data_IF_197256399906
#
_entry.id   IF_197256399906
#
_cell.length_a   1.000
_cell.length_b   1.000
_cell.length_c   1.000
_cell.angle_alpha   90.00
_cell.angle_beta   90.00
_cell.angle_gamma   90.00
#
_symmetry.space_group_name_H-M   'P 1'
#
loop_
_entity.id
_entity.type
_entity.pdbx_description
1 polymer ?
#
# COMPACT_ATOMS: atom_id res chain seq x y z
N UNK A 1 2.30 11.89 16.68
CA UNK A 1 1.38 12.09 15.73
C UNK A 1 0.15 10.24 15.88
N UNK A 2 -0.88 10.94 16.02
CA UNK A 2 -2.10 10.02 15.72
C UNK A 2 -2.11 9.10 14.30
N UNK A 3 -1.78 7.67 14.99
CA UNK A 3 -1.80 6.76 13.51
C UNK A 3 -3.20 6.43 13.06
N UNK A 4 -3.75 6.53 12.11
CA UNK A 4 -5.18 6.26 12.14
C UNK A 4 -5.02 5.22 10.99
N UNK A 5 -3.73 4.65 9.98
CA UNK A 5 -4.07 2.74 9.44
C UNK A 5 -2.80 2.49 10.49
N UNK A 6 -2.85 1.38 10.97
CA UNK A 6 -1.76 0.38 11.50
C UNK A 6 -1.60 -1.03 10.85
N UNK A 7 -0.57 -0.82 10.33
CA UNK A 7 -0.29 -2.24 9.52
C UNK A 7 0.35 -3.22 9.75
N UNK A 8 0.93 -4.18 10.58
CA UNK A 8 1.20 -5.26 11.03
C UNK A 8 1.85 -6.56 10.56
N UNK A 9 3.36 -6.70 11.24
CA UNK A 9 3.59 -8.08 10.30
C UNK A 9 4.92 -8.40 11.15
N UNK A 10 4.21 -9.76 11.56
CA UNK A 10 5.70 -10.44 11.99
C UNK A 10 6.84 -10.75 11.25
N UNK A 11 8.29 -10.48 11.32
CA UNK A 11 9.62 -10.60 10.42
C UNK A 11 9.92 -12.21 10.93
N UNK A 12 9.28 -13.06 11.77
CA UNK A 12 10.28 -13.84 11.65
C UNK A 12 9.26 -15.43 11.84
N UNK A 13 7.92 -15.32 11.56
CA UNK A 13 6.48 -16.29 11.48
C UNK A 13 5.94 -15.55 10.03
N UNK A 14 5.59 -17.28 9.61
CA UNK A 14 4.27 -17.37 8.60
C UNK A 14 2.92 -16.97 9.59
N UNK A 15 3.08 -15.39 9.58
CA UNK A 15 2.09 -14.99 10.08
C UNK A 15 0.78 -13.97 9.13
N UNK A 16 -0.24 -13.72 9.14
CA UNK A 16 -1.07 -12.78 8.85
C UNK A 16 -0.42 -11.31 8.20
N UNK A 17 -0.22 -10.44 7.84
CA UNK A 17 -0.36 -9.10 7.66
C UNK A 17 -1.30 -9.16 8.12
N UNK A 18 -1.78 -7.78 9.15
CA UNK A 18 -2.74 -6.97 10.12
C UNK A 18 -3.09 -5.98 10.12
N UNK A 19 -3.87 -5.37 9.23
CA UNK A 19 -4.69 -3.77 8.97
C UNK A 19 -5.51 -3.72 10.13
N UNK A 20 -5.41 -2.75 10.97
CA UNK A 20 -6.46 -2.00 11.90
C UNK A 20 -6.47 -0.64 11.20
N UNK A 21 -7.72 0.06 11.09
CA UNK A 21 -7.70 1.94 11.00
C UNK A 21 -8.99 2.12 11.91
N UNK A 22 -9.00 3.31 12.20
CA UNK A 22 -9.82 4.07 13.12
C UNK A 22 -11.24 4.14 12.82
N UNK A 23 -11.49 4.15 11.39
CA UNK A 23 -12.62 4.27 10.71
C UNK A 23 -13.32 2.91 11.23
N UNK A 24 -12.92 1.92 11.11
CA UNK A 24 -13.39 0.07 11.87
C UNK A 24 -13.47 0.32 13.15
N UNK A 25 -13.06 1.12 13.51
CA UNK A 25 -12.67 1.07 15.14
C UNK A 25 -11.59 -0.35 15.92
N UNK A 26 -11.44 -0.04 17.11
CA UNK A 26 -10.38 -1.06 17.69
C UNK A 26 -10.96 -2.30 17.51
N UNK A 27 -9.95 -3.02 17.78
CA UNK A 27 -10.32 -4.80 17.51
C UNK A 27 -10.87 -5.31 16.41
N UNK A 28 -11.27 -4.35 15.15
CA UNK A 28 -11.20 -4.60 13.62
C UNK A 28 -9.87 -4.61 12.76
N UNK A 29 -9.72 -5.59 12.33
CA UNK A 29 -8.65 -6.12 11.25
C UNK A 29 -9.18 -6.64 9.56
N UNK A 30 -8.16 -6.48 9.11
CA UNK A 30 -8.19 -6.84 7.92
C UNK A 30 -6.61 -7.41 7.26
N UNK A 31 -6.58 -8.54 6.61
CA UNK A 31 -5.58 -8.93 6.26
C UNK A 31 -4.99 -8.80 4.75
N UNK A 32 -4.20 -8.14 4.49
CA UNK A 32 -3.64 -7.92 3.32
C UNK A 32 -3.11 -9.47 2.09
N UNK A 33 -3.45 -10.17 2.89
CA UNK A 33 -2.24 -11.34 2.25
C UNK A 33 -3.72 -12.65 2.06
N UNK A 34 -4.61 -12.23 2.32
CA UNK A 34 -6.49 -12.99 2.35
C UNK A 34 -7.25 -12.43 1.91
N UNK A 35 -7.93 -12.95 1.14
CA UNK A 35 -9.31 -12.40 0.53
C UNK A 35 -10.47 -12.35 1.64
N UNK A 36 -10.34 -13.01 2.71
CA UNK A 36 -11.40 -12.70 3.82
C UNK A 36 -11.81 -11.62 4.64
N UNK A 37 -12.70 -11.31 4.78
CA UNK A 37 -13.70 -10.18 5.29
C UNK A 37 -12.75 -9.65 6.45
N UNK A 38 -13.38 -8.56 6.91
CA UNK A 38 -13.13 -8.17 8.38
C UNK A 38 -13.35 -8.58 9.73
N UNK A 39 -12.10 -9.36 10.26
CA UNK A 39 -11.98 -10.12 11.42
C UNK A 39 -12.43 -9.53 12.71
N UNK A 40 -12.44 -9.75 13.50
CA UNK A 40 -12.67 -9.29 15.00
C UNK A 40 -12.07 -10.16 15.76
N UNK A 41 -10.63 -9.12 16.22
CA UNK A 41 -9.52 -9.32 16.91
C UNK A 41 -9.07 -8.58 18.48
N UNK A 42 -10.11 -8.68 19.10
CA UNK A 42 -10.32 -7.92 20.37
C UNK A 42 -8.81 -7.70 21.73
N UNK A 43 -8.01 -8.41 21.26
CA UNK A 43 -6.48 -8.56 22.17
C UNK A 43 -5.29 -8.82 20.52
N UNK A 44 -5.91 -7.81 19.42
CA UNK A 44 -5.05 -7.48 18.43
C UNK A 44 -4.51 -6.17 19.02
N UNK A 45 -4.76 -4.64 17.85
CA UNK A 45 -4.60 -3.75 18.71
C UNK A 45 -5.45 -2.94 19.45
N UNK A 46 -5.53 -2.65 20.73
CA UNK A 46 -6.52 -2.41 21.81
C UNK A 46 -6.58 -0.87 21.67
N UNK A 47 -5.99 0.22 21.71
CA UNK A 47 -6.15 1.47 21.66
C UNK A 47 -5.10 2.03 20.81
N UNK A 48 -5.90 3.38 20.31
CA UNK A 48 -4.62 4.04 19.55
C UNK A 48 -4.97 5.90 19.90
N UNK A 49 -4.05 5.95 20.78
CA UNK A 49 -3.58 7.59 21.35
C UNK A 49 -2.90 8.08 20.46
N UNK A 50 -2.58 9.90 20.73
CA UNK A 50 -2.21 10.93 19.85
C UNK A 50 -0.79 10.64 19.20
N UNK A 51 0.38 9.40 20.06
CA UNK A 51 1.51 9.47 19.55
C UNK A 51 2.19 7.84 20.15
N UNK A 52 1.18 6.79 19.88
CA UNK A 52 0.63 5.24 20.53
C UNK A 52 -0.06 5.03 19.86
N UNK A 53 -0.04 3.02 20.10
CA UNK A 53 -0.87 2.49 20.05
C UNK A 53 -0.64 1.53 20.96
N UNK A 54 -1.44 0.44 21.31
CA UNK A 54 -1.18 -0.60 22.76
C UNK A 54 -1.71 -1.76 21.70
N UNK A 55 -0.96 -2.81 21.76
CA UNK A 55 -0.99 -3.93 21.18
C UNK A 55 -1.95 -5.37 22.97
N UNK A 56 -2.28 -5.90 22.07
CA UNK A 56 -2.76 -7.33 23.39
C UNK A 56 -2.04 -8.20 23.56
N UNK A 57 -2.27 -9.57 23.92
CA UNK A 57 -1.82 -11.05 24.00
C UNK A 57 -1.55 -11.76 22.38
N UNK A 58 -2.74 -11.04 21.18
CA UNK A 58 -2.34 -11.63 19.94
C UNK A 58 -1.28 -12.28 19.65
N UNK A 59 -0.99 -12.93 19.81
CA UNK A 59 0.59 -13.98 18.50
C UNK A 59 0.99 -13.25 16.99
N UNK A 60 0.16 -12.53 16.15
CA UNK A 60 -0.27 -11.98 15.23
C UNK A 60 0.53 -10.18 15.39
N UNK A 61 0.48 -9.99 16.67
CA UNK A 61 0.83 -8.66 17.54
C UNK A 61 2.28 -9.10 18.10
N UNK A 62 2.31 -9.93 19.37
CA UNK A 62 2.58 -9.97 20.43
C UNK A 62 2.91 -11.54 20.68
N UNK A 63 3.87 -12.04 19.87
CA UNK A 63 4.03 -13.44 20.37
C UNK A 63 5.51 -13.18 20.38
N UNK A 64 6.05 -14.23 21.84
CA UNK A 64 6.91 -14.38 22.20
C UNK A 64 8.02 -14.72 21.37
N UNK A 65 9.55 -13.56 21.48
CA UNK A 65 11.08 -14.01 20.88
C UNK A 65 10.58 -13.70 19.67
N UNK A 66 9.22 -12.95 18.79
CA UNK A 66 9.40 -13.01 17.79
C UNK A 66 9.86 -11.19 17.31
N UNK A 67 10.62 -10.93 16.67
CA UNK A 67 10.11 -9.56 16.13
C UNK A 67 9.06 -9.10 15.35
N UNK A 68 8.80 -7.86 15.15
CA UNK A 68 7.84 -7.19 14.34
C UNK A 68 7.80 -6.20 14.23
N UNK A 69 7.55 -5.66 12.79
CA UNK A 69 7.15 -4.54 12.06
C UNK A 69 5.75 -3.70 11.87
N UNK A 70 6.26 -2.88 12.22
CA UNK A 70 4.45 -1.76 11.67
C UNK A 70 4.88 -0.59 11.24
N UNK A 71 4.02 -0.46 10.44
CA UNK A 71 4.23 0.79 9.19
C UNK A 71 2.76 1.04 9.51
N UNK A 72 2.78 2.65 9.70
CA UNK A 72 1.60 3.74 10.50
C UNK A 72 1.23 4.59 9.49
N UNK A 73 0.14 4.95 9.14
CA UNK A 73 -0.10 6.08 8.51
C UNK A 73 -1.28 7.09 9.17
N UNK A 74 -1.03 8.20 8.84
CA UNK A 74 -2.24 9.70 8.85
C UNK A 74 -3.32 9.56 8.28
N UNK A 75 -4.41 9.88 8.19
CA UNK A 75 -5.37 10.25 7.00
C UNK A 75 -5.29 11.80 7.49
N UNK A 76 -5.14 12.26 6.43
CA UNK A 76 -4.61 13.83 6.32
C UNK A 76 -4.54 13.91 4.51
N UNK A 77 -4.74 15.11 4.43
CA UNK A 77 -4.37 15.66 3.27
C UNK A 77 -2.68 16.04 2.86
N UNK A 78 -2.18 16.70 4.36
CA UNK A 78 -0.67 17.07 4.33
C UNK A 78 0.13 15.25 3.86
N UNK A 79 -0.26 13.91 4.12
CA UNK A 79 0.13 12.99 3.93
C UNK A 79 0.26 12.68 3.08
N UNK A 80 -0.92 12.91 1.83
CA UNK A 80 -1.38 12.62 0.74
C UNK A 80 -2.22 10.89 0.67
N UNK A 81 -2.59 10.84 2.38
CA UNK A 81 -3.28 9.93 2.21
C UNK A 81 -4.95 9.83 3.16
N UNK A 82 -6.02 8.95 2.99
CA UNK A 82 -7.14 8.94 2.89
C UNK A 82 -7.85 8.16 3.53
N UNK A 83 -8.79 7.36 3.96
CA UNK A 83 -9.41 6.23 4.37
C UNK A 83 -11.10 6.76 3.88
N UNK A 84 -11.63 6.37 3.19
CA UNK A 84 -12.96 6.05 2.77
C UNK A 84 -13.77 5.04 3.34
N UNK A 85 -15.02 5.00 3.56
CA UNK A 85 -15.89 4.23 3.65
C UNK A 85 -17.31 4.17 2.98
N UNK A 86 -17.50 3.23 2.52
CA UNK A 86 -19.10 3.27 1.85
C UNK A 86 -19.86 2.21 2.30
N UNK A 87 -21.14 1.96 1.99
CA UNK A 87 -22.17 0.98 1.76
C UNK A 87 -22.45 0.86 0.47
N UNK A 88 -22.01 -0.61 -0.49
CA UNK A 88 -22.57 -0.74 -1.89
C UNK A 88 -23.62 -0.62 -2.04
N UNK A 89 -24.06 -0.31 -3.36
CA UNK A 89 -25.32 -0.06 -3.98
C UNK A 89 -25.57 -0.65 -5.10
N UNK A 90 -24.35 -1.39 -6.04
CA UNK A 90 -23.91 -2.45 -6.72
C UNK A 90 -25.05 -1.17 -8.38
N UNK A 91 -24.92 0.05 -8.42
CA UNK A 91 -24.84 1.20 -9.45
C UNK A 91 -23.78 1.71 -9.58
N UNK A 92 -23.74 3.19 -10.41
CA UNK A 92 -22.52 3.45 -10.70
C UNK A 92 -22.61 4.71 -9.99
N UNK A 93 -21.29 5.20 -9.39
CA UNK A 93 -21.48 6.26 -8.65
C UNK A 93 -19.90 6.48 -8.08
N UNK A 94 -20.03 7.60 -7.49
CA UNK A 94 -18.62 8.07 -6.52
C UNK A 94 -18.72 8.28 -5.40
N UNK A 95 -17.07 7.83 -5.18
CA UNK A 95 -16.87 8.06 -3.41
C UNK A 95 -15.82 9.31 -3.86
N UNK A 96 -16.37 9.96 -2.67
CA UNK A 96 -15.45 11.34 -1.96
C UNK A 96 -14.66 11.06 -1.39
N UNK A 97 -13.30 11.74 -1.44
CA UNK A 97 -12.15 11.34 -0.92
C UNK A 97 -11.50 12.99 -0.29
N UNK A 98 -10.56 13.09 0.72
CA UNK A 98 -10.07 14.65 0.90
C UNK A 98 -8.99 14.74 0.85
N UNK A 99 -7.86 14.12 -0.12
CA UNK A 99 -6.87 14.56 -0.74
C UNK A 99 -6.43 15.95 -1.25
N UNK A 100 -7.96 16.08 -2.07
CA UNK A 100 -7.78 17.54 -2.47
C UNK A 100 -6.61 17.47 -3.63
N UNK A 101 -5.65 16.45 -4.12
CA UNK A 101 -5.24 16.34 -4.99
C UNK A 101 -6.12 14.49 -5.75
N UNK A 102 -5.43 14.49 -7.06
CA UNK A 102 -5.77 13.46 -8.07
C UNK A 102 -5.16 12.48 -7.46
N UNK A 103 -6.05 11.37 -6.88
CA UNK A 103 -5.44 9.89 -6.06
C UNK A 103 -4.72 9.45 -7.33
N UNK A 104 -3.53 8.47 -7.16
CA UNK A 104 -2.24 7.88 -7.87
C UNK A 104 -2.60 6.22 -7.77
N UNK A 105 -3.05 5.82 -6.51
CA UNK A 105 -3.60 4.67 -6.03
C UNK A 105 -4.58 4.55 -4.53
N UNK A 106 -5.84 3.58 -5.54
CA UNK A 106 -7.06 3.27 -4.41
C UNK A 106 -7.09 1.70 -4.53
N UNK A 107 -6.11 1.47 -3.17
CA UNK A 107 -6.76 0.35 -2.50
C UNK A 107 -7.98 -0.12 -1.63
N UNK A 108 -9.18 -0.84 -2.22
CA UNK A 108 -10.21 -1.18 -1.91
C UNK A 108 -10.31 -2.26 -1.70
N UNK A 109 -11.58 -2.81 -0.51
CA UNK A 109 -11.47 -4.06 0.50
C UNK A 109 -13.34 -4.39 0.65
N UNK A 110 -13.73 -5.41 0.25
CA UNK A 110 -14.97 -5.77 0.68
C UNK A 110 -14.52 -6.26 2.15
N UNK A 111 -15.28 -5.65 2.72
CA UNK A 111 -15.20 -6.41 4.54
C UNK A 111 -16.35 -7.14 5.01
N UNK A 112 -17.49 -7.40 4.13
CA UNK A 112 -18.55 -8.12 4.54
C UNK A 112 -18.33 -9.77 4.05
N UNK A 113 -17.32 -9.71 3.00
CA UNK A 113 -16.87 -11.43 2.00
C UNK A 113 -15.48 -11.34 1.52
N UNK A 114 -15.37 -12.55 1.49
CA UNK A 114 -14.08 -13.24 0.46
C UNK A 114 -13.67 -13.10 -0.69
N UNK A 115 -13.40 -11.64 -0.87
CA UNK A 115 -13.14 -11.22 -2.33
C UNK A 115 -11.75 -10.58 -2.27
N UNK A 116 -10.87 -10.78 -3.51
CA UNK A 116 -9.75 -10.39 -3.34
C UNK A 116 -9.87 -8.63 -3.16
N UNK A 117 -8.84 -8.15 -2.31
CA UNK A 117 -8.32 -6.73 -2.68
C UNK A 117 -8.71 -6.26 -3.83
N UNK A 118 -9.27 -5.02 -4.24
CA UNK A 118 -8.28 -3.69 -5.72
C UNK A 118 -7.78 -2.98 -5.58
N UNK A 119 -6.64 -3.21 -6.30
CA UNK A 119 -6.16 -1.61 -6.58
C UNK A 119 -6.01 -1.19 -7.77
N UNK A 120 -6.58 0.01 -7.69
CA UNK A 120 -6.43 1.07 -9.09
C UNK A 120 -5.28 1.55 -8.59
N UNK A 121 -3.85 1.84 -9.61
CA UNK A 121 -2.44 2.17 -10.18
C UNK A 121 -2.67 3.19 -10.89
N UNK A 122 -2.83 4.84 -10.83
CA UNK A 122 -2.51 5.65 -12.54
C UNK A 122 -1.02 5.33 -13.01
N UNK A 123 -0.18 4.20 -12.50
CA UNK A 123 0.99 3.80 -13.48
C UNK A 123 0.54 2.46 -13.89
N UNK A 124 0.00 1.88 -13.68
CA UNK A 124 -0.50 0.74 -14.11
C UNK A 124 -0.38 0.08 -16.06
N UNK A 125 -1.31 1.25 -15.89
CA UNK A 125 -1.56 0.92 -17.51
C UNK A 125 -1.78 2.17 -18.28
N UNK A 126 -2.05 2.49 -19.61
CA UNK A 126 -1.80 3.82 -20.62
C UNK A 126 -3.69 4.04 -19.94
N UNK A 127 -4.40 2.96 -19.43
CA UNK A 127 -5.52 3.61 -19.43
C UNK A 127 -6.27 2.70 -18.13
N UNK A 128 -5.75 3.34 -16.90
CA UNK A 128 -5.75 2.64 -15.39
C UNK A 128 -7.06 2.31 -15.08
N UNK A 129 -7.74 3.28 -15.69
CA UNK A 129 -9.09 3.12 -14.97
C UNK A 129 -10.32 2.09 -15.69
N UNK A 130 -9.60 1.15 -16.28
CA UNK A 130 -9.90 0.28 -16.78
C UNK A 130 -9.45 -0.85 -16.18
N UNK A 131 -9.18 -0.79 -15.56
CA UNK A 131 -7.26 -2.25 -15.28
C UNK A 131 -7.78 -2.31 -13.72
N UNK A 132 -7.37 -3.36 -13.09
CA UNK A 132 -7.17 -3.51 -11.98
C UNK A 132 -5.86 -4.34 -11.55
N UNK A 133 -5.05 -4.38 -10.61
CA UNK A 133 -4.86 -5.13 -9.55
C UNK A 133 -5.24 -5.64 -8.28
N UNK A 134 -4.83 -7.08 -7.94
CA UNK A 134 -5.27 -7.82 -6.37
C UNK A 134 -3.57 -7.24 -5.55
N UNK A 135 -4.07 -6.81 -4.48
CA UNK A 135 -3.04 -6.58 -3.28
C UNK A 135 -2.99 -7.89 -2.82
N UNK A 136 -3.77 -8.84 -2.47
CA UNK A 136 -3.77 -10.31 -2.06
C UNK A 136 -3.36 -11.49 -3.04
N UNK A 137 -2.72 -11.20 -4.08
CA UNK A 137 -2.22 -12.04 -4.77
C UNK A 137 -1.20 -11.73 -5.73
N UNK A 138 -0.63 -12.82 -6.04
CA UNK A 138 0.93 -12.43 -7.75
C UNK A 138 0.26 -12.54 -8.73
N UNK A 139 -1.10 -12.52 -8.55
CA UNK A 139 -1.53 -11.90 -10.49
C UNK A 139 -1.20 -10.54 -10.76
N UNK A 140 -0.51 -10.89 -12.15
CA UNK A 140 -0.31 -9.36 -12.95
C UNK A 140 -2.18 -8.73 -13.28
N UNK A 141 -1.86 -7.92 -13.95
CA UNK A 141 -2.94 -6.54 -14.68
C UNK A 141 -4.25 -7.33 -15.09
N UNK A 142 -5.21 -7.06 -14.85
CA UNK A 142 -6.59 -7.85 -15.03
C UNK A 142 -7.33 -6.13 -15.78
N UNK A 143 -8.29 -6.70 -16.83
CA UNK A 143 -8.72 -5.62 -17.39
C UNK A 143 -9.91 -5.91 -16.83
N UNK A 144 -11.10 -5.18 -16.24
CA UNK A 144 -12.45 -5.13 -15.72
C UNK A 144 -13.20 -4.24 -15.62
N UNK A 145 -13.89 -3.42 -16.90
CA UNK A 145 -14.76 -2.50 -16.83
C UNK A 145 -15.61 -2.28 -15.67
N UNK A 146 -15.82 -3.43 -14.67
CA UNK A 146 -16.64 -3.26 -13.75
C UNK A 146 -16.68 -2.66 -12.38
N UNK A 147 -15.18 -2.54 -12.21
CA UNK A 147 -14.41 -1.86 -11.07
C UNK A 147 -15.07 0.00 -10.84
N UNK A 148 -14.12 0.67 -11.83
CA UNK A 148 -14.09 2.09 -11.36
C UNK A 148 -14.41 2.83 -12.61
N UNK A 149 -15.63 2.46 -13.36
CA UNK A 149 -16.17 2.44 -14.28
C UNK A 149 -15.79 3.32 -15.07
N UNK A 150 -14.46 2.78 -15.87
CA UNK A 150 -14.10 3.50 -17.10
C UNK A 150 -13.62 5.12 -17.10
N UNK A 151 -13.43 5.19 -15.22
CA UNK A 151 -13.31 6.98 -15.19
C UNK A 151 -12.38 6.95 -14.43
N UNK A 152 -10.90 8.13 -14.70
CA UNK A 152 -9.75 8.35 -14.03
C UNK A 152 -10.57 9.22 -12.45
N UNK A 153 -9.84 9.01 -11.42
CA UNK A 153 -10.14 9.79 -9.99
C UNK A 153 -9.70 11.38 -10.11
N UNK A 154 -10.91 12.25 -9.79
CA UNK A 154 -10.28 13.97 -9.60
C UNK A 154 -10.18 14.06 -8.65
N UNK A 155 -9.34 15.23 -8.30
CA UNK A 155 -9.24 15.54 -6.64
C UNK A 155 -9.93 15.43 -5.49
N UNK A 156 -11.29 15.29 -5.92
CA UNK A 156 -12.40 15.06 -5.22
C UNK A 156 -13.20 13.42 -4.80
N UNK A 157 -12.95 12.87 -5.73
CA UNK A 157 -13.79 11.77 -5.98
C UNK A 157 -12.91 10.59 -6.73
N UNK A 158 -13.36 9.35 -7.11
CA UNK A 158 -13.17 8.44 -7.53
C UNK A 158 -14.82 7.58 -8.00
N UNK A 159 -14.52 6.59 -9.06
CA UNK A 159 -15.99 6.16 -9.71
C UNK A 159 -15.86 5.10 -9.11
N UNK A 160 -16.83 4.46 -9.52
CA UNK A 160 -17.14 2.97 -9.64
C UNK A 160 -18.57 2.65 -9.47
N UNK A 161 -18.43 1.30 -10.46
CA UNK A 161 -19.40 0.89 -11.28
C UNK A 161 -20.36 -0.48 -10.45
N UNK A 162 -20.09 -1.69 -10.59
CA UNK A 162 -21.59 -2.76 -10.05
C UNK A 162 -20.45 -3.47 -9.58
N UNK A 163 -19.34 -3.29 -9.69
CA UNK A 163 -18.37 -4.84 -9.53
C UNK A 163 -19.30 -5.40 -7.68
N UNK A 164 -18.93 -6.71 -7.64
CA UNK A 164 -19.57 -6.62 -6.21
C UNK A 164 -17.77 -6.92 -5.99
N UNK A 165 -16.55 -6.36 -5.56
CA UNK A 165 -15.39 -6.07 -5.09
C UNK A 165 -15.59 -4.81 -4.61
N UNK A 166 -15.73 -3.97 -5.32
CA UNK A 166 -15.89 -2.36 -4.70
C UNK A 166 -17.14 -1.73 -4.92
N UNK A 167 -18.26 -2.27 -5.27
CA UNK A 167 -19.75 -1.66 -5.09
C UNK A 167 -20.69 -2.40 -5.24
N UNK A 168 -20.99 -3.82 -4.79
CA UNK A 168 -22.22 -4.87 -4.42
C UNK A 168 -22.88 -4.55 -3.38
N UNK A 169 -24.13 -4.63 -3.58
CA UNK A 169 -25.20 -3.79 -2.79
C UNK A 169 -25.26 -4.80 -2.24
N UNK A 170 -25.37 -4.18 -0.60
CA UNK A 170 -25.71 -5.32 0.90
C UNK A 170 -24.18 -5.06 1.47
N UNK A 171 -23.10 -4.95 0.88
CA UNK A 171 -21.95 -4.66 1.49
C UNK A 171 -21.12 -3.59 1.97
N UNK A 172 -20.35 -3.82 2.91
CA UNK A 172 -19.35 -2.16 3.26
C UNK A 172 -17.95 -2.65 3.06
N UNK A 173 -17.62 -1.36 2.40
CA UNK A 173 -16.15 -1.11 2.00
C UNK A 173 -15.62 -0.30 2.83
N UNK A 174 -13.98 -0.62 2.30
CA UNK A 174 -12.73 0.57 2.97
C UNK A 174 -12.06 0.95 1.66
N UNK A 175 -11.87 1.94 1.42
CA UNK A 175 -10.90 2.39 0.92
C UNK A 175 -9.63 3.30 1.05
N UNK A 176 -8.27 2.77 0.61
CA UNK A 176 -7.14 3.32 1.22
C UNK A 176 -6.30 4.60 0.05
N UNK A 177 -6.52 5.63 0.08
CA UNK A 177 -6.58 6.38 -1.21
C UNK A 177 -5.34 7.01 -1.01
N UNK A 178 -4.37 6.61 -1.80
CA UNK A 178 -2.84 7.81 -2.28
C UNK A 178 -2.93 8.56 -3.05
N UNK A 179 -2.18 10.36 -2.59
CA UNK A 179 -1.45 11.26 -3.51
C UNK A 179 -0.11 11.48 -3.45
N UNK A 180 0.24 12.05 -4.09
CA UNK A 180 1.04 12.64 -4.28
C UNK A 180 1.73 13.53 -3.64
N UNK A 181 2.66 13.90 -2.86
CA UNK A 181 3.09 14.86 -1.64
C UNK A 181 4.33 15.00 -2.21
N UNK A 182 4.56 16.07 -3.05
CA UNK A 182 6.43 16.39 -3.42
C UNK A 182 7.35 16.14 -1.40
N UNK A 183 8.33 15.57 -1.86
CA UNK A 183 9.29 15.30 -1.01
C UNK A 183 8.90 14.57 0.53
N UNK A 184 7.40 13.59 0.37
CA UNK A 184 6.97 12.86 1.27
C UNK A 184 6.72 11.40 0.33
N UNK A 185 5.79 11.73 -0.41
CA UNK A 185 5.12 10.41 -1.14
C UNK A 185 5.08 10.45 -2.46
N UNK A 186 5.22 9.49 -3.08
CA UNK A 186 5.04 9.33 -4.64
C UNK A 186 4.98 7.46 -4.88
N UNK A 187 3.43 8.05 -5.81
CA UNK A 187 2.76 6.31 -6.39
C UNK A 187 3.53 6.71 -7.79
N UNK A 188 4.47 6.33 -8.55
CA UNK A 188 4.64 5.83 -9.97
C UNK A 188 4.93 4.40 -10.20
N UNK A 189 5.55 4.35 -11.39
CA UNK A 189 5.94 3.25 -12.73
C UNK A 189 7.24 3.35 -12.80
N UNK A 190 7.78 2.47 -13.10
CA UNK A 190 9.34 2.39 -14.27
C UNK A 190 8.98 1.23 -15.23
N UNK A 191 9.87 0.96 -16.32
CA UNK A 191 10.03 -0.29 -16.82
C UNK A 191 11.35 -0.71 -16.26
N UNK A 192 11.27 -1.87 -16.26
CA UNK A 192 12.50 -2.56 -15.73
C UNK A 192 13.56 -2.82 -16.38
N UNK A 193 14.88 -2.55 -16.36
CA UNK A 193 15.86 -3.21 -17.89
C UNK A 193 16.59 -4.33 -17.49
N UNK A 194 16.19 -5.43 -16.57
CA UNK A 194 16.92 -6.18 -16.55
C UNK A 194 18.29 -6.39 -15.93
N UNK A 195 18.36 -5.27 -15.60
CA UNK A 195 19.91 -4.48 -14.90
C UNK A 195 20.27 -3.90 -13.59
N UNK A 196 21.09 -2.72 -13.88
CA UNK A 196 21.56 -1.55 -13.22
C UNK A 196 19.95 -0.50 -13.58
N UNK A 197 18.83 -0.07 -12.47
CA UNK A 197 17.58 0.53 -13.08
C UNK A 197 17.68 1.46 -11.20
N UNK A 198 17.88 2.89 -11.84
CA UNK A 198 17.11 4.12 -10.58
C UNK A 198 15.80 4.53 -11.04
N UNK A 199 15.25 4.93 -10.06
CA UNK A 199 13.56 5.19 -10.29
C UNK A 199 13.72 6.68 -9.31
N UNK A 200 13.59 7.81 -9.38
CA UNK A 200 13.35 9.10 -9.17
C UNK A 200 12.56 9.18 -8.54
N UNK A 201 12.47 10.18 -7.06
CA UNK A 201 11.12 10.13 -6.28
C UNK A 201 11.44 11.42 -5.73
N UNK A 202 12.35 12.03 -5.87
CA UNK A 202 12.49 13.77 -5.56
C UNK A 202 12.82 13.71 -3.82
N UNK A 203 12.92 12.24 -2.77
CA UNK A 203 13.10 12.26 -1.51
C UNK A 203 13.84 11.02 -1.61
N UNK A 204 14.38 10.74 -0.43
CA UNK A 204 15.47 9.75 -0.02
C UNK A 204 14.20 8.54 0.53
N UNK A 205 13.84 7.58 0.09
CA UNK A 205 13.20 6.26 0.45
C UNK A 205 12.85 6.05 1.96
N UNK A 206 12.51 6.17 2.23
CA UNK A 206 12.04 5.31 3.83
C UNK A 206 11.08 3.69 3.96
N UNK A 207 10.75 4.00 3.09
CA UNK A 207 9.15 2.91 2.99
C UNK A 207 9.18 2.67 1.59
N UNK A 208 8.53 1.50 0.83
CA UNK A 208 8.10 1.13 -0.69
C UNK A 208 7.28 -0.14 -0.78
N UNK A 209 6.61 0.01 -1.58
CA UNK A 209 5.50 -0.68 -1.91
C UNK A 209 6.00 -0.98 -3.43
N UNK A 210 6.34 -2.26 -4.07
CA UNK A 210 6.22 -2.49 -5.11
C UNK A 210 5.70 -3.67 -6.03
N UNK A 211 4.95 -3.75 -7.54
CA UNK A 211 4.38 -4.80 -7.79
C UNK A 211 4.45 -4.49 -8.95
N UNK A 212 5.03 -5.66 -9.97
CA UNK A 212 5.34 -6.08 -11.18
C UNK A 212 3.55 -6.04 -11.88
N UNK A 213 3.70 -5.69 -12.41
CA UNK A 213 2.38 -5.23 -13.07
C UNK A 213 1.77 -6.04 -14.67
N UNK A 214 2.66 -6.16 -15.47
CA UNK A 214 2.28 -6.76 -16.38
C UNK A 214 3.01 -8.58 -16.37
N UNK A 215 3.61 -9.23 -14.91
CA UNK A 215 3.75 -10.40 -14.30
C UNK A 215 3.50 -11.06 -13.03
N UNK A 216 3.29 -12.15 -13.10
CA UNK A 216 2.94 -12.89 -12.12
C UNK A 216 4.19 -12.65 -10.90
N UNK A 217 3.83 -11.82 -10.30
CA UNK A 217 4.92 -11.80 -8.69
C UNK A 217 4.22 -10.89 -7.44
N UNK A 218 4.51 -11.03 -6.19
CA UNK A 218 4.28 -10.66 -4.95
C UNK A 218 4.58 -9.23 -4.65
N UNK A 219 3.94 -8.53 -3.66
CA UNK A 219 4.12 -7.42 -3.53
C UNK A 219 5.18 -7.17 -2.54
N UNK A 220 6.33 -6.37 -2.92
CA UNK A 220 6.87 -6.62 -2.58
C UNK A 220 7.56 -5.27 -1.33
N UNK A 221 7.79 -5.44 -0.22
CA UNK A 221 7.95 -4.26 0.90
C UNK A 221 8.97 -4.24 1.40
N UNK A 222 9.54 -2.69 1.23
CA UNK A 222 11.15 -2.96 1.80
C UNK A 222 10.96 -1.55 2.60
N UNK A 223 11.65 -1.52 3.60
CA UNK A 223 11.84 -1.04 4.20
C UNK A 223 13.45 -0.33 5.09
N UNK A 224 13.62 0.98 5.26
CA UNK A 224 15.36 1.19 6.01
C UNK A 224 14.79 1.43 7.71
N UNK A 225 13.78 0.76 8.48
CA UNK A 225 13.94 0.51 10.01
C UNK A 225 14.18 -0.76 9.54
N UNK A 226 13.65 -2.01 8.79
CA UNK A 226 14.44 -3.36 9.18
C UNK A 226 15.93 -3.54 8.30
N UNK A 227 16.03 -2.67 7.53
CA UNK A 227 17.63 -2.88 6.80
C UNK A 227 18.00 -0.98 6.75
N UNK A 228 18.75 -0.85 8.04
CA UNK A 228 19.50 0.62 7.51
C UNK A 228 20.42 0.58 6.93
N UNK A 229 20.53 1.54 6.02
CA UNK A 229 21.72 1.32 4.88
C UNK A 229 21.40 0.75 3.72
N UNK A 230 22.43 0.79 2.90
CA UNK A 230 22.40 -0.07 1.55
C UNK A 230 23.33 -1.07 1.67
N UNK A 231 22.85 -2.04 0.96
CA UNK A 231 22.17 -2.78 -0.05
C UNK A 231 20.68 -2.87 0.81
N UNK A 232 19.71 -2.53 0.58
CA UNK A 232 18.54 -2.89 1.65
C UNK A 232 17.98 -4.15 1.31
N UNK A 233 18.36 -5.11 2.60
CA UNK A 233 18.36 -6.19 2.00
C UNK A 233 18.11 -7.14 2.82
N UNK A 234 16.21 -6.57 3.48
CA UNK A 234 15.14 -6.80 4.29
C UNK A 234 13.73 -6.57 3.60
N UNK A 235 13.33 -8.04 2.92
CA UNK A 235 11.86 -7.85 2.44
C UNK A 235 10.66 -8.92 2.92
N UNK A 236 9.67 -8.36 2.64
CA UNK A 236 8.11 -9.04 3.15
C UNK A 236 7.40 -8.91 1.70
N UNK A 237 6.51 -10.07 1.66
CA UNK A 237 5.36 -9.91 0.65
C UNK A 237 4.22 -9.48 1.09
N UNK A 238 3.49 -8.41 0.92
CA UNK A 238 2.08 -7.80 1.02
C UNK A 238 1.17 -9.05 0.84
N UNK A 239 1.02 -9.58 0.31
CA UNK A 239 0.40 -11.03 -0.42
C UNK A 239 0.79 -12.23 0.22
N UNK A 240 1.42 -12.25 1.17
CA UNK A 240 2.29 -13.61 1.87
C UNK A 240 2.34 -13.67 3.30
N UNK A 241 2.36 -15.01 3.32
CA UNK A 241 2.27 -15.15 4.50
C UNK A 241 3.90 -15.09 5.30
N UNK A 242 4.72 -15.40 4.53
CA UNK A 242 5.86 -15.86 4.72
C UNK A 242 6.52 -14.85 5.35
N UNK A 243 7.40 -15.36 6.13
CA UNK A 243 8.73 -14.37 7.33
C UNK A 243 9.38 -13.57 6.32
N UNK A 244 9.79 -12.71 6.89
CA UNK A 244 11.15 -11.93 6.24
C UNK A 244 11.89 -12.71 5.37
N UNK A 245 12.21 -12.33 4.20
CA UNK A 245 13.01 -12.51 3.18
C UNK A 245 14.52 -11.73 3.19
N UNK A 246 15.94 -12.07 2.37
CA UNK A 246 16.67 -11.68 2.24
C UNK A 246 17.15 -11.03 0.53
N UNK A 247 17.59 -10.23 0.56
CA UNK A 247 17.97 -9.65 -0.83
C UNK A 247 19.09 -8.78 -0.66
N UNK A 248 19.85 -8.95 -2.02
CA UNK A 248 20.69 -7.71 -1.72
C UNK A 248 21.56 -6.81 -3.29
N UNK A 249 20.18 -6.29 -3.92
CA UNK A 249 19.84 -6.01 -4.67
C UNK A 249 19.22 -4.26 -4.74
N UNK A 250 18.88 -3.66 -3.54
CA UNK A 250 17.87 -2.77 -3.18
C UNK A 250 18.75 -1.71 -2.85
N UNK A 251 18.78 -0.39 -3.35
CA UNK A 251 19.46 0.57 -3.38
C UNK A 251 18.49 1.77 -2.68
N UNK A 252 18.36 2.46 -1.66
CA UNK A 252 17.40 3.49 -1.20
C UNK A 252 18.78 4.86 -1.25
N UNK A 253 18.36 5.74 -2.08
CA UNK A 253 19.44 6.55 -2.75
C UNK A 253 18.83 8.21 -2.22
N UNK A 254 19.57 9.51 -2.05
CA UNK A 254 18.75 10.84 -1.22
C UNK A 254 17.79 11.08 -2.24
N UNK A 255 17.43 10.67 -3.43
CA UNK A 255 16.43 11.25 -4.28
C UNK A 255 15.49 10.59 -4.99
N UNK A 256 15.53 8.92 -4.50
CA UNK A 256 15.49 7.91 -5.37
C UNK A 256 15.70 6.32 -4.49
N UNK A 257 14.95 5.35 -5.25
CA UNK A 257 15.73 4.01 -5.02
C UNK A 257 16.12 3.34 -6.67
N UNK A 258 16.32 2.00 -6.02
CA UNK A 258 16.92 1.50 -7.61
C UNK A 258 17.34 0.03 -7.24
N UNK A 259 17.29 -0.86 -8.70
CA UNK A 259 17.94 -1.89 -8.25
C UNK A 259 19.32 -2.36 -8.89
N UNK A 260 19.59 -3.29 -8.09
CA UNK A 260 21.42 -3.74 -9.15
C UNK A 260 21.93 -4.47 -9.10
N UNK A 261 22.31 -5.09 -10.28
CA UNK A 261 22.88 -6.70 -10.57
C UNK A 261 21.72 -7.39 -11.27
N UNK A 262 20.49 -7.07 -11.10
CA UNK A 262 19.33 -7.82 -11.21
C UNK A 262 18.20 -7.69 -12.52
N UNK A 263 17.82 -8.49 -12.63
CA UNK A 263 16.73 -8.88 -13.41
C UNK A 263 15.49 -9.68 -13.04
N UNK A 264 15.74 -9.03 -11.72
CA UNK A 264 14.37 -10.11 -10.80
C UNK A 264 13.32 -9.69 -11.36
N UNK A 265 12.71 -10.93 -11.81
CA UNK A 265 10.69 -10.64 -12.14
C UNK A 265 9.73 -9.70 -11.19
N UNK A 266 10.15 -9.78 -9.94
CA UNK A 266 9.35 -9.24 -8.64
C UNK A 266 10.05 -7.34 -8.65
N UNK A 267 11.00 -7.18 -9.36
CA UNK A 267 12.00 -5.94 -9.28
C UNK A 267 12.10 -5.27 -10.55
N UNK A 268 12.73 -5.92 -11.69
CA UNK A 268 13.37 -5.67 -12.18
C UNK A 268 13.89 -6.00 -13.83
N UNK A 269 12.57 -6.78 -14.85
CA UNK A 269 12.43 -7.56 -15.15
C UNK A 269 12.43 -6.74 -16.65
N UNK A 270 12.96 -7.06 -17.50
CA UNK A 270 13.45 -6.36 -18.49
C UNK A 270 11.77 -6.03 -19.25
N UNK A 271 11.58 -4.81 -19.94
CA UNK A 271 10.62 -4.53 -20.56
C UNK A 271 9.08 -4.62 -19.80
N UNK A 272 9.02 -4.96 -18.82
CA UNK A 272 8.15 -5.34 -17.17
C UNK A 272 7.91 -3.73 -17.13
N UNK A 273 6.79 -3.48 -16.86
CA UNK A 273 5.75 -2.18 -15.96
C UNK A 273 6.22 -2.84 -14.74
N UNK A 274 6.66 -1.67 -13.41
CA UNK A 274 6.35 -2.24 -12.38
C UNK A 274 6.05 -1.22 -11.37
N UNK A 275 4.69 -0.85 -10.76
CA UNK A 275 4.26 0.28 -9.96
C UNK A 275 4.70 0.07 -8.52
N UNK A 276 4.59 1.57 -8.14
CA UNK A 276 5.13 1.74 -6.66
C UNK A 276 4.35 2.47 -5.63
N UNK A 277 4.16 2.47 -4.67
CA UNK A 277 3.84 3.50 -3.07
C UNK A 277 5.62 3.52 -2.76
N UNK A 278 5.76 5.01 -2.66
CA UNK A 278 7.36 5.14 -1.67
C UNK A 278 6.99 6.22 -1.00
N UNK A 279 7.65 5.85 0.45
CA UNK A 279 7.03 7.13 1.46
C UNK A 279 8.68 7.87 1.94
N UNK A 280 9.30 8.64 2.25
CA UNK A 280 10.27 9.38 2.28
C UNK A 280 10.85 8.79 4.14
N UNK A 281 12.23 8.60 3.81
CA UNK A 281 12.41 8.41 5.19
C UNK A 281 12.56 9.23 6.62
N UNK A 282 12.62 10.48 5.59
CA UNK A 282 12.89 11.99 6.82
C UNK A 282 11.70 13.23 6.13
N UNK A 283 10.50 13.28 6.07
CA UNK A 283 10.12 14.25 5.42
C UNK A 283 10.81 15.41 5.92
N UNK A 284 11.81 16.05 5.16
CA UNK A 284 11.81 17.16 5.85
C UNK A 284 10.82 18.30 5.24
N UNK A 285 9.91 18.93 5.45
CA UNK A 285 9.23 20.04 4.80
C UNK A 285 9.14 21.18 5.79
N UNK A 286 9.72 22.71 4.82
CA UNK A 286 9.80 23.73 5.42
C UNK A 286 7.99 24.51 5.97
N UNK A 287 8.38 25.49 6.88
CA UNK A 287 6.61 25.89 7.64
C UNK A 287 5.67 26.30 6.17
N UNK A 288 6.51 26.52 5.03
CA UNK A 288 5.99 26.79 3.68
C UNK A 288 5.64 25.67 3.01
N UNK A 289 5.51 24.53 3.71
CA UNK A 289 4.84 23.25 2.88
C UNK A 289 6.22 22.80 1.55
N UNK A 290 7.56 23.48 1.32
CA UNK A 290 8.38 23.21 0.37
C UNK A 290 9.44 22.09 1.01
N UNK A 291 9.56 20.82 0.38
CA UNK A 291 10.74 20.01 0.77
C UNK A 291 12.05 20.41 0.69
N UNK A 292 12.67 20.31 1.94
CA UNK A 292 13.76 20.39 2.13
C UNK A 292 14.81 19.38 1.30
N UNK A 293 15.21 19.61 0.30
CA UNK A 293 16.19 18.83 -0.50
C UNK A 293 16.77 17.96 0.01
N UNK A 294 16.78 16.81 0.25
CA UNK A 294 17.66 16.84 1.36
C UNK A 294 19.58 16.10 0.70
N UNK A 295 20.26 17.42 0.74
CA UNK A 295 21.93 17.10 0.48
C UNK A 295 22.44 15.83 0.52
#
# INVERSE_FOLDING_TARGET
LQANMIWVKSRGNNNRHQISNTVHGIGKVLETNDSGGENTLTNGVTSIGANNFAIGSNSYYNDNTISFVSWNWKDTSAAGFDICNWDGNATNRTISHDLGVVPKTIIVKNMGSDLSWRVYHAGNTAAPETDHLKLDSTSATADDDSMWNDTAPTSSVFSLKTSTSTNGNGSNYVGYVFGDVQGYQKCGSYVGTGSDVFVYTGFKVGWLLVKNADNTNGWLVIDTKRSPGNPQGKYQYADAFSAEGTVTYGEFYSNGFGWKGTGSVAVNQSDETFVYIAIAENPLVTSTGVPALAR
#
